data_IF_087094664964
#
_entry.id   IF_087094664964
#
_cell.length_a   1.000
_cell.length_b   1.000
_cell.length_c   1.000
_cell.angle_alpha   90.00
_cell.angle_beta   90.00
_cell.angle_gamma   90.00
#
_symmetry.space_group_name_H-M   'P 1'
#
loop_
_entity.id
_entity.type
_entity.pdbx_description
1 polymer ?
#
# COMPACT_ATOMS: atom_id res chain seq x y z
N UNK A 1 -11.20 65.74 -14.35
CA UNK A 1 -12.17 64.24 -14.19
C UNK A 1 -12.18 63.11 -14.54
N UNK A 2 -10.98 62.20 -14.09
CA UNK A 2 -10.96 60.71 -14.93
C UNK A 2 -11.57 59.66 -13.97
N UNK A 3 -12.36 59.26 -14.13
CA UNK A 3 -13.27 57.87 -13.53
C UNK A 3 -12.76 57.00 -13.82
N UNK A 4 -11.93 55.89 -12.66
CA UNK A 4 -11.24 55.06 -12.70
C UNK A 4 -12.04 53.91 -12.39
N UNK A 5 -12.18 52.86 -13.69
CA UNK A 5 -13.24 51.36 -13.75
C UNK A 5 -12.26 50.71 -13.04
N UNK A 6 -12.52 50.40 -11.34
CA UNK A 6 -12.08 48.99 -11.06
C UNK A 6 -13.01 48.06 -11.32
N UNK A 7 -12.39 46.89 -12.62
CA UNK A 7 -12.92 45.38 -12.34
C UNK A 7 -12.10 45.07 -11.55
N UNK A 8 -13.22 44.18 -10.72
CA UNK A 8 -12.98 43.36 -10.00
C UNK A 8 -13.22 41.70 -10.43
N UNK A 9 -11.94 40.96 -10.75
CA UNK A 9 -12.04 39.93 -11.59
C UNK A 9 -12.02 38.94 -10.05
N UNK A 10 -13.21 38.27 -10.05
CA UNK A 10 -13.07 37.10 -9.09
C UNK A 10 -12.39 36.40 -9.91
N UNK A 11 -11.29 35.50 -9.54
CA UNK A 11 -10.66 34.01 -10.44
C UNK A 11 -10.85 33.21 -9.62
N UNK A 12 -11.71 32.10 -10.35
CA UNK A 12 -11.57 30.61 -9.55
C UNK A 12 -10.66 30.34 -9.60
N UNK A 13 -9.56 29.98 -8.56
CA UNK A 13 -8.16 29.56 -8.40
C UNK A 13 -7.90 28.29 -7.09
N UNK A 14 -9.66 28.16 -6.97
CA UNK A 14 -9.15 26.70 -5.80
C UNK A 14 -9.41 25.44 -6.14
N UNK A 15 -10.00 24.93 -7.48
CA UNK A 15 -9.71 23.41 -8.08
C UNK A 15 -8.40 23.04 -8.29
N UNK A 16 -7.51 23.71 -8.64
CA UNK A 16 -6.40 23.65 -9.60
C UNK A 16 -5.24 23.08 -8.17
N UNK A 17 -4.96 23.60 -7.33
CA UNK A 17 -4.54 23.77 -5.90
C UNK A 17 -4.75 22.76 -5.10
N UNK A 18 -6.07 22.06 -5.36
CA UNK A 18 -6.19 20.81 -4.30
C UNK A 18 -5.54 19.84 -5.34
N UNK A 19 -5.37 19.66 -6.45
CA UNK A 19 -5.25 18.63 -7.17
C UNK A 19 -3.60 18.86 -7.41
N UNK A 20 -2.87 19.90 -7.83
CA UNK A 20 -1.26 19.51 -7.36
C UNK A 20 -0.77 19.39 -6.13
N UNK A 21 -1.59 19.53 -5.31
CA UNK A 21 -0.70 19.28 -4.09
C UNK A 21 -1.21 17.89 -3.67
N UNK A 22 -2.04 17.12 -4.43
CA UNK A 22 -2.18 15.89 -3.85
C UNK A 22 -1.14 15.19 -4.62
N UNK A 23 -1.24 15.59 -6.17
CA UNK A 23 0.09 14.85 -7.11
C UNK A 23 1.43 15.14 -6.24
N UNK A 24 1.80 16.00 -5.81
CA UNK A 24 2.93 16.55 -5.49
C UNK A 24 3.32 15.45 -3.95
N UNK A 25 2.42 15.23 -3.36
CA UNK A 25 2.30 14.20 -2.04
C UNK A 25 2.43 12.84 -2.65
N UNK A 26 2.12 12.33 -3.92
CA UNK A 26 2.61 10.77 -4.03
C UNK A 26 3.97 10.47 -4.70
N UNK A 27 4.54 11.69 -4.95
CA UNK A 27 6.22 11.38 -5.21
C UNK A 27 6.86 10.67 -4.05
N UNK A 28 6.53 9.69 -3.43
CA UNK A 28 7.49 8.12 -2.93
C UNK A 28 8.42 7.99 -3.33
N UNK A 29 9.55 8.63 -3.34
CA UNK A 29 10.76 8.10 -3.63
C UNK A 29 11.06 6.68 -3.25
N UNK A 30 10.78 5.76 -3.99
CA UNK A 30 11.03 4.39 -3.23
C UNK A 30 12.67 4.40 -3.18
N UNK A 31 13.23 4.59 -1.95
CA UNK A 31 14.52 4.46 -1.84
C UNK A 31 15.06 2.83 -2.13
N UNK A 32 15.90 2.68 -2.44
CA UNK A 32 16.71 1.25 -2.16
C UNK A 32 16.90 0.95 -0.70
N UNK A 33 16.25 0.00 -0.52
CA UNK A 33 16.87 -1.09 0.80
C UNK A 33 18.39 -0.76 1.01
N UNK A 34 18.71 -0.04 1.97
CA UNK A 34 20.35 -0.41 2.57
C UNK A 34 20.30 -0.85 3.80
N UNK A 35 20.26 -1.90 3.71
CA UNK A 35 20.28 -2.77 5.30
C UNK A 35 21.92 -3.40 5.09
N UNK A 36 22.72 -3.63 6.16
CA UNK A 36 23.98 -4.37 6.37
C UNK A 36 23.75 -5.18 7.29
N UNK A 37 22.86 -5.49 7.88
CA UNK A 37 22.53 -7.15 8.35
C UNK A 37 20.83 -7.68 8.41
N UNK A 38 20.84 -8.60 9.13
CA UNK A 38 19.44 -9.60 8.84
C UNK A 38 18.39 -8.56 9.55
N UNK A 39 19.02 -8.63 10.91
CA UNK A 39 18.59 -7.47 12.17
C UNK A 39 17.59 -6.23 11.46
N UNK A 40 18.51 -5.49 11.14
CA UNK A 40 18.16 -4.43 10.29
C UNK A 40 17.14 -4.66 8.99
N UNK A 41 16.96 -4.91 8.41
CA UNK A 41 15.90 -5.87 7.25
C UNK A 41 14.79 -5.94 8.30
N UNK A 42 14.82 -7.33 9.28
CA UNK A 42 13.59 -7.51 10.10
C UNK A 42 13.04 -5.90 10.46
N UNK A 43 13.79 -5.37 11.58
CA UNK A 43 13.00 -4.40 11.74
C UNK A 43 12.89 -3.21 10.73
N UNK A 44 13.33 -2.87 9.57
CA UNK A 44 12.38 -2.60 8.85
C UNK A 44 11.55 -2.75 7.99
N UNK A 45 11.25 -4.16 7.59
CA UNK A 45 10.15 -4.63 7.08
C UNK A 45 8.68 -4.42 8.01
N UNK A 46 8.82 -4.68 9.20
CA UNK A 46 7.97 -4.30 10.07
C UNK A 46 7.28 -2.86 10.28
N UNK A 47 8.31 -1.75 10.15
CA UNK A 47 8.55 -0.42 10.52
C UNK A 47 7.58 -0.04 9.45
N UNK A 48 8.26 -0.79 7.76
CA UNK A 48 7.51 0.23 6.57
C UNK A 48 5.98 -0.26 6.89
N UNK A 49 5.62 -1.12 7.35
CA UNK A 49 4.36 -1.64 7.61
C UNK A 49 3.76 -0.74 8.50
N UNK A 50 4.18 -0.71 9.70
CA UNK A 50 3.65 0.41 10.41
C UNK A 50 3.69 1.28 10.06
N UNK A 51 4.52 2.02 9.45
CA UNK A 51 4.29 3.79 8.99
C UNK A 51 3.18 3.58 7.96
N UNK A 52 3.00 2.76 7.28
CA UNK A 52 2.02 2.62 6.25
C UNK A 52 0.73 2.66 6.68
N UNK A 53 0.77 1.71 7.76
CA UNK A 53 -0.70 1.77 8.80
C UNK A 53 -1.06 3.16 9.40
N UNK A 54 0.12 3.62 10.05
CA UNK A 54 -0.24 4.83 10.77
C UNK A 54 -0.57 5.86 9.60
N UNK A 55 0.15 5.87 8.25
CA UNK A 55 -0.28 6.87 7.15
C UNK A 55 -1.73 7.20 6.60
N UNK A 56 -2.25 5.89 6.83
CA UNK A 56 -3.58 5.54 6.42
C UNK A 56 -4.48 5.77 7.26
N UNK A 57 -4.13 5.28 8.82
CA UNK A 57 -5.26 5.78 9.73
C UNK A 57 -5.19 7.58 9.82
N UNK A 58 -4.19 7.76 9.77
CA UNK A 58 -4.42 9.31 10.02
C UNK A 58 -4.99 10.32 9.09
N UNK A 59 -5.21 9.87 7.35
CA UNK A 59 -5.69 10.00 6.46
C UNK A 59 -7.19 9.71 6.16
N UNK A 60 -7.69 8.49 6.62
CA UNK A 60 -9.22 8.43 7.33
C UNK A 60 -9.84 9.53 8.36
N UNK A 61 -8.95 9.28 9.46
CA UNK A 61 -9.70 10.01 11.09
C UNK A 61 -9.64 11.88 10.02
N UNK A 62 -8.91 11.93 9.14
CA UNK A 62 -9.05 14.04 8.41
C UNK A 62 -10.20 13.48 7.85
N UNK A 63 -10.94 12.49 7.03
CA UNK A 63 -11.77 12.65 6.46
C UNK A 63 -13.19 12.46 6.99
N UNK A 64 -13.27 11.35 8.40
CA UNK A 64 -13.94 11.46 9.11
C UNK A 64 -14.47 12.42 9.66
N UNK A 65 -13.47 13.58 9.92
CA UNK A 65 -13.77 15.10 10.54
C UNK A 65 -14.39 15.74 9.42
N UNK A 66 -14.28 15.50 8.59
CA UNK A 66 -14.87 16.51 7.29
C UNK A 66 -16.06 15.92 6.80
N UNK A 67 -16.69 14.51 7.03
CA UNK A 67 -18.00 14.07 6.51
C UNK A 67 -18.56 13.40 7.77
N UNK A 68 -19.22 14.61 7.92
CA UNK A 68 -20.17 14.13 9.29
C UNK A 68 -21.54 13.61 9.10
N UNK A 69 -22.11 13.62 8.07
CA UNK A 69 -23.60 13.34 7.47
C UNK A 69 -23.69 13.16 6.08
N UNK A 70 -24.81 12.76 5.52
CA UNK A 70 -25.20 12.51 3.78
C UNK A 70 -24.81 13.65 3.12
N UNK A 71 -25.43 14.50 3.44
CA UNK A 71 -25.19 15.53 2.75
C UNK A 71 -23.74 15.92 2.77
N UNK A 72 -23.12 16.11 3.91
CA UNK A 72 -20.93 16.18 3.22
C UNK A 72 -20.65 15.20 2.77
N UNK A 73 -20.76 14.09 2.80
CA UNK A 73 -20.44 12.38 2.17
C UNK A 73 -20.73 12.73 0.57
N UNK A 74 -22.02 13.07 0.23
CA UNK A 74 -22.31 13.32 -1.37
C UNK A 74 -20.95 14.19 -1.88
N UNK A 75 -20.71 15.88 -0.83
CA UNK A 75 -20.20 16.35 -1.37
C UNK A 75 -19.03 16.09 -1.85
N UNK A 76 -17.81 15.07 -1.10
CA UNK A 76 -16.66 15.11 -1.08
C UNK A 76 -16.52 12.87 -1.42
N UNK A 77 -17.44 12.41 -1.93
CA UNK A 77 -17.30 11.62 -2.19
C UNK A 77 -16.00 11.41 -3.86
N UNK A 78 -15.58 11.94 -3.74
CA UNK A 78 -14.13 12.42 -4.65
C UNK A 78 -13.12 11.90 -3.77
N UNK A 79 -13.08 11.99 -2.88
CA UNK A 79 -11.86 12.12 -1.53
C UNK A 79 -12.33 11.13 -1.01
N UNK A 80 -13.48 10.34 -0.73
CA UNK A 80 -13.55 9.00 -0.31
C UNK A 80 -12.76 7.59 -1.54
N UNK A 81 -13.14 7.76 -2.62
CA UNK A 81 -12.32 7.30 -4.05
C UNK A 81 -10.48 7.75 -3.89
N UNK A 82 -10.32 8.79 -4.10
CA UNK A 82 -9.13 9.23 -3.85
C UNK A 82 -7.85 8.87 -2.78
N UNK A 83 -9.23 8.50 -1.46
CA UNK A 83 -8.43 7.53 -0.26
C UNK A 83 -8.47 6.32 -0.61
N UNK A 84 -9.36 5.67 -1.20
CA UNK A 84 -9.21 3.71 -1.66
C UNK A 84 -7.98 3.83 -2.78
N UNK A 85 -8.16 4.96 -3.62
CA UNK A 85 -6.93 5.00 -4.85
C UNK A 85 -5.56 4.70 -4.35
N UNK A 86 -5.46 5.98 -3.24
CA UNK A 86 -4.22 5.72 -1.99
C UNK A 86 -3.88 4.82 -1.59
N UNK A 87 -4.72 4.66 -0.77
CA UNK A 87 -4.89 3.04 0.04
C UNK A 87 -4.11 1.36 -0.75
N UNK A 88 -4.36 1.23 -2.04
CA UNK A 88 -4.08 0.46 -3.29
C UNK A 88 -2.68 1.02 -3.64
N UNK A 89 -2.59 2.15 -3.91
CA UNK A 89 -1.07 2.45 -4.01
C UNK A 89 0.14 2.32 -2.99
N UNK A 90 -0.38 2.64 -1.28
CA UNK A 90 0.76 2.57 -0.67
C UNK A 90 0.70 1.11 -0.47
N UNK A 91 -0.49 0.10 -0.75
CA UNK A 91 -0.13 -1.18 -0.54
C UNK A 91 0.48 -1.79 -1.86
N UNK A 92 0.91 -1.39 -2.86
CA UNK A 92 1.42 -1.72 -4.22
C UNK A 92 2.83 -1.35 -3.80
N UNK A 93 3.26 -0.58 -3.48
CA UNK A 93 4.50 -0.03 -2.82
C UNK A 93 5.09 -0.51 -1.53
N UNK A 94 4.48 -0.87 -0.51
CA UNK A 94 4.74 -1.96 0.33
C UNK A 94 5.19 -3.27 -0.19
N UNK A 95 4.03 -3.75 -0.82
CA UNK A 95 4.60 -5.41 -1.80
C UNK A 95 5.65 -5.19 -2.33
N UNK A 96 6.31 -4.36 -3.10
CA UNK A 96 7.67 -3.99 -3.21
C UNK A 96 8.49 -3.99 -2.38
N UNK A 97 8.42 -3.30 -1.71
CA UNK A 97 9.50 -3.12 -0.92
C UNK A 97 9.84 -4.62 0.29
N UNK A 98 8.64 -5.25 0.46
CA UNK A 98 8.84 -6.61 0.95
C UNK A 98 9.56 -7.38 0.36
N UNK A 99 8.81 -7.81 -1.20
CA UNK A 99 9.94 -7.93 -2.18
C UNK A 99 11.50 -7.94 -1.99
N UNK A 100 11.83 -6.44 -1.75
CA UNK A 100 13.16 -5.79 -1.77
C UNK A 100 13.87 -6.52 -0.44
N UNK A 101 12.85 -6.45 0.49
CA UNK A 101 14.01 -7.15 2.01
C UNK A 101 14.07 -8.92 2.01
N UNK A 102 12.84 -9.51 1.33
CA UNK A 102 13.17 -10.70 0.75
C UNK A 102 14.60 -11.07 -0.19
N UNK A 103 14.45 -10.17 -0.97
CA UNK A 103 16.62 -10.46 -1.90
C UNK A 103 17.41 -9.99 -1.22
N UNK A 104 17.41 -8.54 -0.49
CA UNK A 104 18.18 -8.51 0.10
C UNK A 104 18.64 -9.24 1.41
N UNK A 105 17.85 -9.80 1.93
CA UNK A 105 17.68 -11.01 3.31
C UNK A 105 18.49 -12.41 2.84
N UNK A 106 18.27 -12.74 1.35
CA UNK A 106 18.96 -13.64 0.83
C UNK A 106 20.27 -13.25 0.39
N UNK A 107 20.53 -12.07 -0.65
CA UNK A 107 22.21 -11.76 -0.76
C UNK A 107 23.06 -11.94 0.75
N UNK A 108 22.43 -11.53 1.94
CA UNK A 108 23.13 -11.28 3.62
C UNK A 108 23.82 -12.77 3.16
N UNK A 109 22.45 -13.42 3.43
CA UNK A 109 23.10 -15.15 3.71
C UNK A 109 23.74 -15.85 2.89
N UNK A 110 23.48 -15.62 1.65
CA UNK A 110 24.59 -16.13 0.56
C UNK A 110 26.47 -15.48 0.27
N UNK A 111 26.21 -14.18 0.52
CA UNK A 111 27.66 -13.90 0.95
C UNK A 111 28.26 -13.90 2.18
N UNK A 112 27.19 -14.76 2.96
CA UNK A 112 28.22 -15.16 4.83
C UNK A 112 29.34 -16.27 4.16
N UNK A 113 30.42 -16.64 4.82
CA UNK A 113 31.24 -17.77 4.71
C UNK A 113 30.94 -18.45 5.64
N UNK A 114 29.86 -19.26 5.44
CA UNK A 114 29.09 -19.97 6.62
C UNK A 114 28.44 -21.24 5.79
N UNK A 115 28.33 -22.30 6.24
CA UNK A 115 28.30 -23.58 5.76
C UNK A 115 27.08 -23.88 4.92
N UNK A 116 26.73 -24.89 4.21
CA UNK A 116 25.31 -24.52 3.34
C UNK A 116 23.75 -24.96 4.85
N UNK A 117 24.67 -26.10 5.03
CA UNK A 117 23.46 -26.49 6.78
C UNK A 117 23.19 -25.03 7.55
N UNK A 118 23.76 -23.84 7.62
CA UNK A 118 23.84 -22.72 7.95
C UNK A 118 22.94 -21.81 7.36
N UNK A 119 23.07 -21.93 6.22
CA UNK A 119 22.67 -21.18 4.70
C UNK A 119 21.35 -21.55 4.97
N UNK A 120 21.21 -22.93 4.94
CA UNK A 120 19.84 -23.64 4.47
C UNK A 120 18.59 -23.21 5.44
N UNK A 121 19.00 -23.06 7.08
CA UNK A 121 18.61 -22.83 7.91
C UNK A 121 18.10 -21.21 8.07
N UNK A 122 19.19 -20.45 7.49
CA UNK A 122 19.05 -18.47 8.35
C UNK A 122 18.20 -18.42 6.67
N UNK A 123 17.86 -19.12 5.77
CA UNK A 123 16.96 -18.45 4.83
C UNK A 123 15.20 -18.96 5.09
N UNK A 124 14.87 -19.42 6.40
CA UNK A 124 14.16 -19.66 6.97
C UNK A 124 13.52 -18.67 7.22
N UNK A 125 14.35 -17.45 7.74
CA UNK A 125 13.42 -16.09 8.08
C UNK A 125 13.25 -15.02 6.86
N UNK A 126 13.20 -15.11 5.62
CA UNK A 126 12.17 -14.97 4.39
C UNK A 126 10.85 -15.10 5.12
N UNK A 127 10.95 -16.60 5.48
CA UNK A 127 9.44 -17.24 5.68
C UNK A 127 9.07 -16.53 6.90
N UNK A 128 9.99 -16.42 7.97
CA UNK A 128 9.46 -16.23 9.38
C UNK A 128 9.13 -14.42 9.39
N UNK A 129 10.06 -13.91 8.79
CA UNK A 129 9.79 -12.17 9.21
C UNK A 129 9.28 -11.65 8.47
N UNK A 130 9.40 -12.04 6.79
CA UNK A 130 9.09 -10.96 5.30
C UNK A 130 7.85 -11.33 5.04
N UNK A 131 7.33 -13.19 5.05
CA UNK A 131 6.42 -13.56 4.58
C UNK A 131 5.46 -13.47 5.69
N UNK A 132 5.38 -14.12 6.72
CA UNK A 132 4.77 -14.44 7.89
C UNK A 132 4.42 -12.92 8.87
N UNK A 133 5.15 -12.32 9.08
CA UNK A 133 5.33 -11.75 10.55
C UNK A 133 4.83 -10.23 9.64
N UNK A 134 5.85 -9.61 8.72
CA UNK A 134 5.47 -8.27 7.59
C UNK A 134 4.63 -8.62 6.75
N UNK A 135 4.06 -9.91 5.89
CA UNK A 135 3.31 -9.95 5.06
C UNK A 135 2.03 -9.90 5.35
N UNK A 136 2.02 -10.98 7.01
CA UNK A 136 0.32 -10.83 7.29
C UNK A 136 -0.16 -9.12 8.45
N UNK A 137 1.29 -8.96 8.93
CA UNK A 137 0.90 -7.16 8.60
C UNK A 137 0.51 -6.46 7.77
N UNK A 138 0.51 -6.65 6.82
CA UNK A 138 -0.02 -5.65 5.75
C UNK A 138 -1.24 -6.27 5.46
N UNK A 139 -1.53 -7.47 5.64
CA UNK A 139 -3.02 -7.60 5.46
C UNK A 139 -3.90 -6.62 6.51
N UNK A 140 -3.40 -6.76 7.73
CA UNK A 140 -4.02 -6.09 8.29
C UNK A 140 -4.51 -4.66 8.18
N UNK A 141 -3.55 -3.80 7.58
CA UNK A 141 -3.99 -2.66 7.06
C UNK A 141 -4.97 -2.52 6.19
N UNK A 142 -5.59 -3.72 5.58
CA UNK A 142 -6.61 -3.03 4.59
C UNK A 142 -7.80 -3.59 5.64
N UNK A 143 -7.89 -5.01 6.39
CA UNK A 143 -9.18 -4.92 7.44
C UNK A 143 -9.33 -3.93 8.16
N UNK A 144 -8.00 -2.81 8.69
CA UNK A 144 -8.31 -1.88 9.81
C UNK A 144 -8.67 -0.65 9.27
N UNK A 145 -8.17 -0.11 8.44
CA UNK A 145 -7.83 1.15 7.64
C UNK A 145 -8.59 1.39 6.83
N UNK A 146 -8.90 0.58 5.75
CA UNK A 146 -9.74 0.57 4.21
C UNK A 146 -11.13 -0.21 4.74
N UNK A 147 -11.78 -1.24 5.45
CA UNK A 147 -12.79 -1.62 6.28
C UNK A 147 -13.46 -0.44 7.29
N UNK A 148 -12.53 -0.05 8.09
CA UNK A 148 -13.29 1.20 9.10
C UNK A 148 -13.84 2.30 8.33
N UNK A 149 -13.15 2.74 7.29
CA UNK A 149 -13.56 3.67 6.40
C UNK A 149 -14.93 3.56 5.49
N UNK A 150 -15.05 2.39 5.27
CA UNK A 150 -16.73 2.08 4.74
C UNK A 150 -17.71 1.82 5.90
N UNK A 151 -17.10 0.88 7.44
CA UNK A 151 -17.93 0.99 8.14
C UNK A 151 -18.32 2.13 8.62
N UNK A 152 -17.81 3.61 8.77
CA UNK A 152 -17.63 4.75 8.85
C UNK A 152 -19.27 5.76 8.20
N UNK A 153 -18.99 5.61 6.47
CA UNK A 153 -19.73 5.78 5.51
C UNK A 153 -20.92 4.92 5.53
N UNK A 154 -20.55 4.16 5.27
CA UNK A 154 -21.65 3.19 4.96
C UNK A 154 -22.54 2.61 6.05
N UNK A 155 -22.05 2.09 6.71
CA UNK A 155 -23.02 1.25 8.20
C UNK A 155 -23.16 2.97 9.20
N UNK A 156 -22.60 4.01 9.28
CA UNK A 156 -22.90 5.27 10.05
C UNK A 156 -24.00 6.03 9.43
N UNK A 157 -23.17 6.68 7.93
CA UNK A 157 -24.14 8.12 7.79
C UNK A 157 -25.22 7.61 6.35
N UNK A 158 -24.44 6.51 5.63
CA UNK A 158 -25.51 6.17 4.41
C UNK A 158 -26.72 5.76 4.94
N UNK A 159 -26.31 4.82 5.76
CA UNK A 159 -27.88 3.66 6.20
C UNK A 159 -28.53 4.18 6.94
N UNK A 160 -28.23 5.49 8.20
CA UNK A 160 -28.73 6.03 8.72
C UNK A 160 -29.88 7.80 7.60
N UNK A 161 -28.93 8.04 6.61
CA UNK A 161 -29.97 8.80 5.85
C UNK A 161 -31.11 8.05 4.83
N UNK A 162 -31.25 6.70 5.09
CA UNK A 162 -32.69 6.11 4.58
C UNK A 162 -33.59 6.53 4.42
N UNK A 163 -34.56 6.97 5.23
CA UNK A 163 -35.75 7.47 5.94
C UNK A 163 -35.95 8.90 5.80
N UNK A 164 -34.94 9.85 5.65
CA UNK A 164 -34.88 10.92 5.59
C UNK A 164 -34.26 11.62 4.09
N UNK A 165 -33.67 10.35 2.82
CA UNK A 165 -33.08 11.29 2.25
C UNK A 165 -34.24 10.82 0.51
N UNK A 166 -34.06 11.68 -0.53
CA UNK A 166 -34.77 10.68 -1.68
C UNK A 166 -34.11 9.54 -1.86
N UNK A 167 -34.94 8.61 -2.23
CA UNK A 167 -34.64 7.15 -2.59
C UNK A 167 -33.67 6.94 -3.38
N UNK A 168 -33.67 6.96 -4.47
CA UNK A 168 -32.73 7.19 -5.74
C UNK A 168 -31.52 8.10 -5.18
N UNK A 169 -31.48 9.09 -4.90
CA UNK A 169 -30.25 9.60 -3.97
C UNK A 169 -29.59 8.96 -3.42
N UNK A 170 -30.36 8.32 -2.37
CA UNK A 170 -29.43 7.41 -1.12
C UNK A 170 -29.17 5.88 -1.73
N UNK A 171 -29.94 5.55 -2.90
CA UNK A 171 -29.71 4.02 -3.34
C UNK A 171 -28.34 4.51 -3.83
N UNK A 172 -28.22 5.29 -5.46
CA UNK A 172 -27.12 5.51 -5.86
C UNK A 172 -25.62 5.65 -5.17
N UNK A 173 -26.01 6.42 -3.79
CA UNK A 173 -24.68 6.63 -3.00
C UNK A 173 -25.07 5.64 -2.36
N UNK A 174 -25.23 4.48 -1.65
CA UNK A 174 -25.25 3.06 -1.34
C UNK A 174 -24.55 1.97 -2.01
N UNK A 175 -25.21 2.03 -3.61
CA UNK A 175 -24.40 1.78 -3.71
C UNK A 175 -22.80 1.80 -4.48
N UNK A 176 -22.90 2.90 -4.97
CA UNK A 176 -21.33 3.76 -5.26
C UNK A 176 -20.72 3.37 -4.40
N UNK A 177 -20.88 3.57 -2.90
CA UNK A 177 -20.08 3.51 -1.75
C UNK A 177 -19.13 1.70 -1.41
N UNK A 178 -20.67 0.68 -1.64
CA UNK A 178 -20.44 -0.27 -1.83
C UNK A 178 -19.30 -1.00 -2.83
N UNK A 179 -19.64 -0.24 -4.01
CA UNK A 179 -18.63 -0.69 -5.41
C UNK A 179 -17.22 -0.32 -5.01
N UNK A 180 -16.92 0.98 -4.81
CA UNK A 180 -15.91 1.46 -4.26
C UNK A 180 -14.80 0.94 -3.60
N UNK A 181 -15.95 0.57 -2.15
CA UNK A 181 -14.65 0.02 -0.92
C UNK A 181 -14.61 -1.92 -1.40
N UNK A 182 -15.59 -2.23 -2.00
CA UNK A 182 -15.56 -3.61 -2.77
C UNK A 182 -14.36 -4.32 -3.28
N UNK A 183 -14.42 -3.03 -4.60
CA UNK A 183 -13.14 -2.84 -5.92
C UNK A 183 -11.99 -2.65 -5.38
N UNK A 184 -11.69 -1.85 -4.15
CA UNK A 184 -10.38 -1.47 -3.29
C UNK A 184 -9.59 -2.71 -2.83
N UNK A 185 -10.70 -3.34 -1.68
CA UNK A 185 -10.37 -4.07 -0.86
C UNK A 185 -10.01 -5.46 -2.04
N UNK A 186 -10.62 -6.40 -3.15
CA UNK A 186 -10.53 -6.87 -4.20
C UNK A 186 -9.02 -6.61 -4.56
N UNK A 187 -8.48 -5.34 -4.91
CA UNK A 187 -7.25 -5.30 -5.44
C UNK A 187 -6.24 -5.58 -4.58
N UNK A 188 -6.01 -4.90 -3.06
CA UNK A 188 -5.79 -5.14 -2.08
C UNK A 188 -5.38 -6.17 -1.70
N UNK A 189 -6.29 -6.93 -1.98
CA UNK A 189 -6.19 -8.56 -1.72
C UNK A 189 -5.16 -9.43 -2.67
N UNK A 190 -5.36 -9.14 -3.96
CA UNK A 190 -4.80 -9.53 -5.04
C UNK A 190 -3.66 -8.84 -4.64
N UNK A 191 -2.76 -7.77 -4.55
CA UNK A 191 -1.44 -7.11 -4.41
C UNK A 191 -0.77 -7.96 -3.13
N UNK A 192 -1.72 -8.44 -2.24
CA UNK A 192 -1.26 -9.01 -0.77
C UNK A 192 -1.06 -10.31 -0.83
N UNK A 193 -1.75 -11.01 -2.00
CA UNK A 193 -1.64 -12.84 -2.25
C UNK A 193 -0.35 -12.77 -3.68
N UNK A 194 -0.28 -12.01 -4.26
CA UNK A 194 0.38 -12.23 -5.00
C UNK A 194 2.09 -11.52 -4.72
N UNK A 195 2.36 -11.02 -3.78
CA UNK A 195 3.34 -10.81 -3.05
C UNK A 195 3.63 -11.54 -2.08
N UNK A 196 2.53 -12.39 -1.06
CA UNK A 196 2.80 -13.56 -0.37
C UNK A 196 3.37 -14.98 -1.28
N UNK A 197 2.91 -15.14 -2.26
CA UNK A 197 2.95 -16.12 -3.30
C UNK A 197 4.12 -16.01 -3.89
N UNK A 198 4.72 -14.96 -4.56
CA UNK A 198 6.11 -14.72 -4.79
C UNK A 198 7.53 -14.74 -4.12
N UNK A 199 7.00 -14.59 -2.95
CA UNK A 199 8.57 -14.32 -1.51
C UNK A 199 8.34 -15.71 -1.07
N UNK A 200 7.10 -16.79 -0.98
CA UNK A 200 7.08 -17.93 -0.71
C UNK A 200 8.00 -18.65 -1.72
N UNK A 201 7.80 -18.88 -2.73
CA UNK A 201 8.00 -19.54 -4.31
C UNK A 201 9.88 -19.05 -4.32
N UNK A 202 9.83 -17.56 -4.38
CA UNK A 202 11.27 -17.25 -4.15
C UNK A 202 12.46 -17.73 -3.06
N UNK A 203 11.83 -17.94 -1.56
CA UNK A 203 12.34 -18.64 -0.67
C UNK A 203 12.61 -20.35 -0.81
N UNK A 204 11.65 -20.95 -1.23
CA UNK A 204 11.70 -22.29 -1.57
C UNK A 204 12.67 -22.69 -2.28
N UNK A 205 12.90 -22.43 -3.78
CA UNK A 205 13.54 -22.25 -4.86
C UNK A 205 15.02 -21.99 -4.53
N UNK A 206 15.00 -20.84 -3.72
CA UNK A 206 16.78 -20.93 -3.03
C UNK A 206 17.01 -21.45 -2.17
N UNK A 207 15.90 -22.07 -1.48
CA UNK A 207 16.83 -23.31 -0.31
C UNK A 207 16.99 -24.42 -0.75
N UNK A 208 16.14 -24.87 -1.91
CA UNK A 208 15.96 -26.01 -2.65
C UNK A 208 17.91 -26.14 -3.23
N UNK A 209 17.98 -25.04 -3.71
CA UNK A 209 19.90 -24.89 -4.56
C UNK A 209 20.76 -24.84 -3.61
N UNK A 210 20.56 -24.17 -2.24
CA UNK A 210 21.59 -24.27 -0.94
C UNK A 210 21.32 -25.80 -0.92
N UNK A 211 19.81 -26.75 -0.90
CA UNK A 211 20.50 -27.92 -0.15
C UNK A 211 21.28 -28.74 -1.34
N UNK A 212 21.44 -28.16 -2.70
CA UNK A 212 22.00 -29.46 -3.54
C UNK A 212 23.06 -28.64 -3.77
N UNK A 213 23.51 -27.62 -2.75
CA UNK A 213 25.17 -26.68 -2.97
C UNK A 213 25.10 -26.48 -4.29
N UNK A 214 24.49 -25.91 -4.93
CA UNK A 214 24.94 -25.00 -6.38
C UNK A 214 24.42 -23.46 -5.95
N UNK A 215 25.42 -22.71 -5.71
CA UNK A 215 25.60 -21.40 -5.02
C UNK A 215 25.62 -20.63 -6.38
N UNK A 216 25.56 -21.31 -8.21
CA UNK A 216 25.50 -20.87 -9.10
C UNK A 216 23.69 -20.68 -9.47
N UNK A 217 23.42 -22.05 -9.10
CA UNK A 217 21.62 -21.35 -9.41
C UNK A 217 21.47 -20.37 -8.61
N UNK A 218 21.46 -20.74 -6.73
CA UNK A 218 21.08 -20.39 -5.96
C UNK A 218 21.43 -18.62 -6.04
N UNK A 219 22.19 -17.60 -6.78
CA UNK A 219 22.38 -16.50 -7.25
C UNK A 219 21.88 -16.39 -8.78
N UNK A 220 21.25 -17.13 -9.34
CA UNK A 220 20.07 -16.78 -10.22
C UNK A 220 19.04 -16.82 -10.07
N UNK A 221 18.83 -17.75 -8.71
CA UNK A 221 16.90 -17.44 -8.02
C UNK A 221 17.28 -15.97 -8.03
N UNK A 222 18.01 -15.39 -7.17
CA UNK A 222 18.22 -14.10 -6.41
C UNK A 222 18.26 -13.10 -7.50
N UNK A 223 19.14 -13.14 -8.37
CA UNK A 223 19.05 -11.86 -9.45
C UNK A 223 17.49 -11.84 -10.04
N UNK A 224 17.10 -13.20 -10.61
CA UNK A 224 15.79 -13.47 -11.26
C UNK A 224 14.85 -12.75 -10.24
N UNK A 225 14.69 -13.00 -9.10
CA UNK A 225 13.69 -12.49 -8.43
C UNK A 225 13.64 -10.87 -8.27
N UNK A 226 14.91 -10.25 -8.19
CA UNK A 226 15.59 -8.80 -7.64
C UNK A 226 14.99 -8.16 -8.84
N UNK A 227 15.36 -8.73 -10.21
CA UNK A 227 15.40 -7.81 -11.44
C UNK A 227 13.56 -8.20 -11.54
N UNK A 228 12.78 -8.67 -11.24
CA UNK A 228 11.45 -8.89 -11.60
C UNK A 228 10.66 -7.83 -10.61
N UNK A 229 11.21 -7.80 -9.16
CA UNK A 229 10.72 -6.82 -8.09
C UNK A 229 11.09 -5.26 -8.85
N UNK A 230 12.66 -4.87 -9.12
CA UNK A 230 13.07 -3.62 -10.08
C UNK A 230 11.83 -3.01 -11.30
N UNK A 231 11.28 -4.34 -11.91
CA UNK A 231 10.39 -3.66 -12.81
C UNK A 231 9.14 -3.41 -12.77
N UNK A 232 8.49 -4.01 -11.47
CA UNK A 232 7.44 -3.71 -10.52
C UNK A 232 7.23 -2.18 -10.24
N UNK A 233 8.56 -2.19 -9.38
CA UNK A 233 8.98 -0.88 -9.17
C UNK A 233 9.43 0.43 -10.55
N UNK A 234 9.67 -0.17 -11.76
CA UNK A 234 9.63 1.16 -12.65
C UNK A 234 7.84 1.17 -12.75
N UNK A 235 7.40 0.03 -13.39
CA UNK A 235 6.03 0.27 -13.43
C UNK A 235 4.93 1.32 -12.47
N UNK A 236 4.85 0.87 -11.48
CA UNK A 236 4.29 1.67 -10.26
C UNK A 236 4.69 3.37 -10.48
N UNK A 237 5.85 3.41 -10.75
CA UNK A 237 6.31 5.01 -10.47
C UNK A 237 5.86 5.55 -12.31
N UNK A 238 5.77 4.98 -13.17
CA UNK A 238 5.13 5.46 -14.08
C UNK A 238 3.00 5.93 -14.34
#
# INVERSE_FOLDING_TARGET
>A
MCLSLCLVLCGCTSASVAKDNVEKKMNVNVIEVSASSIDEIEEMAIKDVEDTKEKLESERDVLSEEITDFNSYTKNVDKVKAYYDGALKQTELLSIRLREYAYKYAELIMNEDTSYKVKYKDLSGIYEYIYEDAGNAMYDIYDKTVHDLYDIYYNGIIKDAYDTEDYDVWSDASSDAYDDWSDCVSDIYDVWSDMQSDIYSFQSDLRSEVYDHDDTRAQKKIDKFKKSTLRMKEDVND
#
